data_IF_013042157109
#
_entry.id   IF_013042157109
#
_cell.length_a   1.000
_cell.length_b   1.000
_cell.length_c   1.000
_cell.angle_alpha   90.00
_cell.angle_beta   90.00
_cell.angle_gamma   90.00
#
_symmetry.space_group_name_H-M   'P 1'
#
loop_
_entity.id
_entity.type
_entity.pdbx_description
1 polymer ?
#
# COMPACT_ATOMS: atom_id res chain seq x y z
N UNK A 1 -8.76 -8.98 -3.74
CA UNK A 1 -7.84 -8.22 -2.09
C UNK A 1 -9.19 -7.72 -1.05
N UNK A 2 -9.02 -8.32 0.12
CA UNK A 2 -9.00 -7.82 1.42
C UNK A 2 -8.07 -6.21 0.96
N UNK A 3 -8.53 -5.27 1.58
CA UNK A 3 -8.32 -3.97 1.61
C UNK A 3 -9.19 -2.84 2.90
N UNK A 4 -8.36 -1.56 3.59
CA UNK A 4 -9.19 -1.19 4.51
C UNK A 4 -8.84 0.23 3.42
N UNK A 5 -10.13 1.03 3.31
CA UNK A 5 -10.04 1.94 2.52
C UNK A 5 -11.11 3.26 3.37
N UNK A 6 -11.19 4.45 2.89
CA UNK A 6 -12.10 4.95 3.57
C UNK A 6 -12.73 6.06 1.91
N UNK A 7 -14.30 6.53 2.46
CA UNK A 7 -14.85 7.76 1.53
C UNK A 7 -14.93 8.65 1.52
N UNK A 8 -14.41 8.81 3.03
CA UNK A 8 -14.41 10.29 3.09
C UNK A 8 -13.40 10.57 4.36
N UNK A 9 -13.30 11.79 4.28
CA UNK A 9 -12.20 12.23 5.74
C UNK A 9 -12.46 12.06 7.08
N UNK A 10 -12.18 12.11 7.92
CA UNK A 10 -12.37 11.77 9.07
C UNK A 10 -11.67 10.70 10.16
N UNK A 11 -12.49 10.95 10.94
CA UNK A 11 -12.28 10.09 12.92
C UNK A 11 -11.91 8.25 12.10
N UNK A 12 -11.62 7.69 12.84
CA UNK A 12 -11.20 6.08 12.80
C UNK A 12 -12.61 5.58 12.43
N UNK A 13 -13.64 6.15 12.07
CA UNK A 13 -14.97 5.40 12.21
C UNK A 13 -15.14 5.59 10.58
N UNK A 14 -14.36 6.20 9.78
CA UNK A 14 -14.68 6.07 7.82
C UNK A 14 -14.19 5.12 7.57
N UNK A 15 -12.84 4.16 8.67
CA UNK A 15 -12.65 3.19 7.77
C UNK A 15 -13.10 1.74 7.70
N UNK A 16 -13.30 1.26 6.70
CA UNK A 16 -14.09 0.32 6.22
C UNK A 16 -13.17 -1.08 5.17
N UNK A 17 -13.38 -1.88 5.87
CA UNK A 17 -12.98 -3.12 4.84
C UNK A 17 -13.95 -2.93 3.86
N UNK A 18 -12.81 -3.37 2.48
CA UNK A 18 -13.86 -3.67 0.93
C UNK A 18 -13.18 -4.88 0.75
N UNK A 19 -13.55 -5.38 0.01
CA UNK A 19 -13.25 -6.30 -1.29
C UNK A 19 -12.80 -5.74 -2.22
N UNK A 20 -11.68 -5.22 -3.07
CA UNK A 20 -11.05 -4.48 -4.43
C UNK A 20 -10.36 -5.22 -5.26
N UNK A 21 -10.30 -4.80 -6.60
CA UNK A 21 -9.16 -5.76 -7.22
C UNK A 21 -7.90 -6.10 -6.93
N UNK A 22 -7.37 -6.99 -7.38
CA UNK A 22 -6.16 -7.34 -7.03
C UNK A 22 -5.30 -6.15 -7.94
N UNK A 23 -4.11 -5.44 -7.73
CA UNK A 23 -3.58 -4.73 -8.59
C UNK A 23 -2.15 -5.67 -9.04
N UNK A 24 -1.44 -4.96 -10.30
CA UNK A 24 -0.91 -5.60 -11.06
C UNK A 24 0.68 -4.93 -10.86
N UNK A 25 2.03 -5.39 -10.39
CA UNK A 25 3.32 -4.50 -10.77
C UNK A 25 3.31 -4.27 -12.53
N UNK A 26 3.66 -2.93 -12.49
CA UNK A 26 4.02 -2.33 -13.52
C UNK A 26 5.63 -2.91 -14.09
N UNK A 27 6.04 -2.05 -14.69
CA UNK A 27 7.54 -2.07 -15.08
C UNK A 27 8.32 -1.55 -14.16
N UNK A 28 8.96 -2.56 -13.49
CA UNK A 28 10.02 -1.79 -12.41
C UNK A 28 9.27 -2.25 -11.22
N UNK A 29 8.13 -2.34 -10.40
CA UNK A 29 7.53 -2.93 -9.80
C UNK A 29 7.97 -4.48 -9.24
N UNK A 30 7.26 -4.62 -7.90
CA UNK A 30 7.05 -5.97 -7.75
C UNK A 30 5.73 -6.05 -6.96
N UNK A 31 4.75 -6.79 -6.97
CA UNK A 31 3.64 -7.12 -6.34
C UNK A 31 3.91 -8.11 -5.00
N UNK A 32 3.57 -7.11 -4.00
CA UNK A 32 4.23 -7.65 -2.59
C UNK A 32 2.76 -8.06 -2.05
N UNK A 33 2.68 -9.56 -1.53
CA UNK A 33 1.67 -10.21 -0.75
C UNK A 33 1.63 -9.96 0.59
N UNK A 34 1.11 -8.78 1.32
CA UNK A 34 1.57 -8.23 2.78
C UNK A 34 1.11 -8.79 3.71
N UNK A 35 2.29 -9.70 4.65
CA UNK A 35 1.58 -9.92 5.72
C UNK A 35 1.65 -8.95 7.10
N UNK A 36 2.44 -7.69 7.41
CA UNK A 36 2.13 -6.97 7.90
C UNK A 36 2.77 -5.56 7.75
N UNK A 37 1.50 -4.91 7.96
CA UNK A 37 1.83 -2.96 7.71
C UNK A 37 1.97 -2.21 9.20
N UNK A 38 3.03 -1.21 8.76
CA UNK A 38 3.22 -0.67 10.26
C UNK A 38 2.09 0.37 9.65
N UNK A 39 1.17 1.17 11.14
CA UNK A 39 0.85 2.24 11.81
C UNK A 39 1.66 3.64 12.16
N UNK A 40 1.57 4.54 11.31
CA UNK A 40 2.15 5.70 11.43
C UNK A 40 1.13 7.03 11.78
N UNK A 41 1.82 8.13 12.63
CA UNK A 41 0.98 9.12 12.32
C UNK A 41 0.66 10.34 11.51
N UNK A 42 1.28 10.09 10.58
CA UNK A 42 0.64 10.32 8.55
C UNK A 42 -0.37 9.71 8.52
N UNK A 43 -0.67 8.40 8.70
CA UNK A 43 -1.57 8.08 7.79
C UNK A 43 -3.31 8.30 8.74
N UNK A 44 -2.82 8.48 10.35
CA UNK A 44 -4.02 9.39 10.85
C UNK A 44 -4.29 10.62 10.52
N UNK A 45 -3.27 11.46 10.22
CA UNK A 45 -3.45 12.86 9.65
C UNK A 45 -3.79 12.61 8.03
N UNK A 46 -3.73 11.98 7.36
CA UNK A 46 -4.02 11.82 6.18
C UNK A 46 -5.99 11.41 6.19
N UNK A 47 -5.77 10.39 7.28
CA UNK A 47 -7.29 9.78 7.07
C UNK A 47 -8.07 11.02 7.33
N UNK A 48 -7.80 12.06 8.27
CA UNK A 48 -8.32 12.85 9.02
C UNK A 48 -8.70 13.80 7.86
N UNK A 49 -7.61 14.32 6.58
CA UNK A 49 -7.46 15.61 6.04
C UNK A 49 -6.70 16.05 6.44
N UNK A 50 -6.05 16.37 7.57
CA UNK A 50 -5.42 17.27 8.22
C UNK A 50 -4.32 17.35 7.42
N UNK A 51 -3.91 16.13 6.58
CA UNK A 51 -2.67 16.44 5.69
C UNK A 51 -2.76 15.84 4.65
N UNK A 52 -3.96 16.41 3.69
CA UNK A 52 -4.51 15.35 2.17
C UNK A 52 -3.04 15.05 0.70
N UNK A 53 -2.36 14.59 1.34
CA UNK A 53 -1.20 14.07 1.28
C UNK A 53 -1.94 13.19 -0.20
N UNK A 54 -3.00 12.45 -0.29
CA UNK A 54 -3.57 11.89 -0.91
C UNK A 54 -4.62 12.17 -1.84
N UNK A 55 -4.89 13.32 -1.59
CA UNK A 55 -5.80 14.53 -2.28
C UNK A 55 -7.43 13.66 -1.69
N UNK A 56 -8.90 13.60 -1.86
CA UNK A 56 -9.48 13.48 -1.90
C UNK A 56 -10.08 11.94 -2.17
N UNK A 57 -10.57 11.15 -1.20
CA UNK A 57 -10.94 10.02 -0.99
C UNK A 57 -11.25 9.01 -2.10
N UNK A 58 -11.95 7.95 -2.89
CA UNK A 58 -11.34 6.74 -1.93
C UNK A 58 -9.80 6.34 -2.21
N UNK A 59 -9.08 6.14 -1.34
CA UNK A 59 -7.57 5.53 -1.20
C UNK A 59 -7.16 4.85 0.21
N UNK A 60 -6.34 4.05 -0.23
CA UNK A 60 -5.46 3.33 0.38
C UNK A 60 -4.66 3.57 1.45
N UNK A 61 -4.46 3.63 2.66
CA UNK A 61 -3.48 4.28 3.39
C UNK A 61 -2.36 2.96 3.79
N UNK A 62 -1.57 3.77 4.24
CA UNK A 62 -0.02 3.25 4.68
C UNK A 62 0.74 3.03 3.95
N UNK A 63 2.43 3.07 4.34
CA UNK A 63 3.54 3.21 3.60
C UNK A 63 4.46 2.06 4.07
N UNK A 64 4.57 1.62 5.51
CA UNK A 64 5.47 0.98 5.89
C UNK A 64 4.69 -0.72 5.38
N UNK A 65 5.41 -1.32 4.83
CA UNK A 65 5.05 -2.73 4.44
C UNK A 65 6.30 -4.09 4.63
N UNK A 66 6.00 -5.59 5.08
CA UNK A 66 6.10 -6.18 5.05
C UNK A 66 5.18 -7.76 4.68
N UNK A 67 6.45 -8.56 3.69
CA UNK A 67 5.52 -9.43 3.35
C UNK A 67 6.68 -10.26 2.58
N UNK A 68 5.88 -10.97 1.46
CA UNK A 68 6.57 -11.56 0.52
C UNK A 68 6.07 -11.57 -1.09
N UNK A 69 7.27 -11.53 -1.84
CA UNK A 69 7.42 -10.92 -3.47
C UNK A 69 6.03 -11.96 -4.17
N UNK A 70 4.64 -11.38 -4.47
CA UNK A 70 4.04 -12.50 -5.17
C UNK A 70 4.48 -13.11 -6.97
N UNK A 71 4.67 -11.74 -7.29
CA UNK A 71 4.86 -10.94 -8.74
C UNK A 71 5.90 -9.81 -9.23
N UNK A 72 6.79 -10.14 -10.14
CA UNK A 72 7.39 -9.27 -10.38
C UNK A 72 6.90 -8.67 -12.18
N UNK A 73 6.88 -6.91 -11.91
CA UNK A 73 7.01 -6.42 -13.44
C UNK A 73 8.15 -6.70 -14.33
N UNK A 74 7.79 -6.18 -15.48
CA UNK A 74 9.06 -6.15 -16.70
C UNK A 74 10.18 -5.54 -15.64
N UNK A 75 11.24 -5.97 -16.11
CA UNK A 75 12.41 -5.44 -16.10
C UNK A 75 12.77 -5.85 -14.76
N UNK A 76 12.17 -6.15 -13.76
CA UNK A 76 12.93 -6.38 -12.41
C UNK A 76 13.59 -7.56 -12.73
N UNK A 77 14.59 -7.29 -12.12
CA UNK A 77 15.88 -8.54 -11.45
C UNK A 77 16.89 -8.41 -10.56
N UNK A 78 16.11 -7.58 -9.61
CA UNK A 78 16.75 -7.29 -8.08
C UNK A 78 16.07 -8.39 -7.03
N UNK A 79 14.49 -9.61 -7.19
CA UNK A 79 14.38 -10.03 -6.31
C UNK A 79 13.48 -10.86 -7.42
N UNK A 80 13.01 -12.02 -6.30
CA UNK A 80 12.45 -13.50 -6.74
C UNK A 80 10.99 -13.74 -6.73
N UNK A 81 10.28 -13.99 -7.09
CA UNK A 81 8.38 -14.93 -6.13
C UNK A 81 9.10 -15.54 -5.27
N UNK A 82 8.93 -15.54 -4.08
CA UNK A 82 8.76 -16.35 -2.83
C UNK A 82 9.78 -15.27 -1.90
N UNK A 83 10.57 -14.34 -2.41
CA UNK A 83 11.23 -13.71 -1.20
C UNK A 83 10.68 -12.62 -0.35
N UNK A 84 10.76 -12.83 0.68
CA UNK A 84 10.56 -11.78 1.93
C UNK A 84 11.34 -10.27 1.89
N UNK A 85 10.73 -10.02 1.79
CA UNK A 85 10.86 -7.83 2.02
C UNK A 85 9.78 -6.99 2.79
N UNK A 86 10.69 -6.42 3.23
CA UNK A 86 10.36 -4.73 3.56
C UNK A 86 10.41 -3.86 3.20
N UNK A 87 9.77 -2.56 3.51
CA UNK A 87 10.18 -1.28 2.79
C UNK A 87 8.99 -0.21 3.62
N UNK A 88 9.54 1.00 2.81
CA UNK A 88 8.67 2.18 2.83
C UNK A 88 7.92 3.09 1.54
N UNK A 89 7.57 1.82 0.74
CA UNK A 89 7.41 2.47 -0.78
C UNK A 89 6.77 3.77 -0.88
N UNK A 90 7.22 4.12 -2.23
CA UNK A 90 5.85 5.42 -2.62
C UNK A 90 5.65 6.87 -1.65
N UNK A 91 6.40 6.97 -0.55
CA UNK A 91 6.08 7.94 0.12
C UNK A 91 6.53 9.31 -0.37
N UNK A 92 6.18 10.36 -1.02
CA UNK A 92 4.60 10.46 -0.23
C UNK A 92 3.36 9.95 -0.75
N UNK A 93 3.43 9.47 -2.08
CA UNK A 93 2.30 8.83 -2.86
C UNK A 93 1.80 7.80 -2.25
N UNK A 94 0.84 6.91 -2.44
CA UNK A 94 0.01 5.91 -1.93
C UNK A 94 0.96 4.33 -2.39
N UNK A 95 1.11 4.37 -1.01
CA UNK A 95 1.78 2.25 -1.10
C UNK A 95 0.40 1.65 -0.95
N UNK A 96 -0.36 1.67 -0.35
CA UNK A 96 -1.65 0.93 -0.66
C UNK A 96 -1.03 0.03 0.73
N UNK A 97 -0.48 0.52 1.71
CA UNK A 97 0.09 -0.94 2.85
C UNK A 97 -1.36 -1.46 3.49
N UNK A 98 -2.52 -1.17 3.60
CA UNK A 98 -3.11 -1.57 4.25
C UNK A 98 -4.09 -2.69 3.21
N UNK A 99 -3.74 -3.18 2.92
CA UNK A 99 -4.36 -4.20 1.37
C UNK A 99 -3.47 -5.37 1.69
N UNK A 100 -3.99 -6.51 1.54
CA UNK A 100 -3.04 -7.90 1.38
C UNK A 100 -1.99 -7.93 0.24
N UNK A 101 -2.31 -7.25 -1.22
CA UNK A 101 -1.39 -6.93 -1.90
C UNK A 101 -0.93 -5.53 -1.87
N UNK A 102 0.06 -5.15 -2.45
CA UNK A 102 0.28 -3.62 -3.03
C UNK A 102 1.73 -3.78 -4.23
N UNK A 103 1.47 -3.33 -4.95
CA UNK A 103 2.03 -3.05 -5.95
C UNK A 103 3.62 -1.95 -6.13
N UNK A 104 4.37 -1.84 -5.85
CA UNK A 104 5.55 -1.11 -4.92
C UNK A 104 6.62 -0.86 -6.53
N UNK A 105 7.25 0.33 -5.98
CA UNK A 105 8.67 -0.14 -6.70
C UNK A 105 9.81 -0.68 -6.42
N UNK A 106 10.34 -1.58 -7.40
CA UNK A 106 11.55 -2.30 -7.11
C UNK A 106 12.54 -1.89 -6.25
N UNK A 107 12.71 -0.46 -6.12
CA UNK A 107 13.78 0.08 -6.05
C UNK A 107 13.61 1.54 -4.33
N UNK A 108 12.73 0.69 -4.17
CA UNK A 108 12.00 1.54 -2.28
C UNK A 108 11.73 0.26 -1.69
#
# INVERSE_FOLDING_TARGET
MRAVTQNSVGGPDVLVTAELPDPSPKAGEVLVRVKAAGINPVDGAVRAGNYPLLGEPPFILGWDISGTVEALGAGVTSFKVGDDVFGMPRFPKQAAAYAELAAVPADE
#
